data_IF_222395346305
#
_entry.id   IF_222395346305
#
_cell.length_a   1.000
_cell.length_b   1.000
_cell.length_c   1.000
_cell.angle_alpha   90.00
_cell.angle_beta   90.00
_cell.angle_gamma   90.00
#
_symmetry.space_group_name_H-M   'P 1'
#
loop_
_entity.id
_entity.type
_entity.pdbx_description
1 polymer ?
#
# COMPACT_ATOMS: atom_id res chain seq x y z
N UNK A 1 40.37 -51.85 19.82
CA UNK A 1 42.03 -50.90 19.53
C UNK A 1 42.51 -51.00 18.11
N UNK A 2 42.33 -50.11 17.40
CA UNK A 2 43.17 -49.24 16.35
C UNK A 2 42.53 -48.32 15.83
N UNK A 3 43.36 -47.15 15.94
CA UNK A 3 43.56 -45.99 15.31
C UNK A 3 44.01 -46.09 14.00
N UNK A 4 43.16 -45.92 13.04
CA UNK A 4 43.73 -45.05 11.86
C UNK A 4 43.83 -43.66 11.34
N UNK A 5 44.77 -43.16 11.80
CA UNK A 5 44.89 -41.87 11.47
C UNK A 5 45.00 -41.30 9.79
N UNK A 6 44.32 -40.57 9.18
CA UNK A 6 45.43 -40.06 7.77
C UNK A 6 44.16 -40.20 6.43
N UNK A 7 43.46 -39.11 6.41
CA UNK A 7 44.43 -38.39 5.41
C UNK A 7 43.09 -36.68 5.41
N UNK A 8 44.37 -35.93 5.12
CA UNK A 8 43.65 -34.30 5.14
C UNK A 8 43.38 -34.11 4.16
N UNK A 9 41.98 -32.70 3.71
CA UNK A 9 41.68 -31.68 2.77
C UNK A 9 40.91 -33.00 1.47
N UNK A 10 39.79 -33.12 1.48
CA UNK A 10 39.32 -32.58 0.20
C UNK A 10 38.56 -31.36 0.27
N UNK A 11 39.07 -30.19 -0.06
CA UNK A 11 38.84 -28.98 -0.64
C UNK A 11 37.45 -28.69 -0.47
N UNK A 12 36.94 -27.08 -0.38
CA UNK A 12 35.96 -26.54 -0.08
C UNK A 12 36.02 -26.44 -1.69
N UNK A 13 34.57 -26.62 -2.17
CA UNK A 13 33.44 -25.82 -3.53
C UNK A 13 32.84 -26.31 -3.72
N UNK A 14 31.53 -26.79 -2.86
CA UNK A 14 30.16 -26.34 -2.81
C UNK A 14 29.91 -25.13 -1.93
N UNK A 15 30.57 -24.32 -1.58
CA UNK A 15 30.36 -22.83 -0.79
C UNK A 15 29.34 -22.21 -1.81
N UNK A 16 28.41 -21.88 -1.83
CA UNK A 16 27.95 -20.26 -1.81
C UNK A 16 27.54 -20.00 -3.42
N UNK A 17 26.19 -20.76 -3.62
CA UNK A 17 25.46 -20.02 -4.97
C UNK A 17 23.67 -20.68 -4.68
N UNK A 18 23.46 -20.36 -3.51
CA UNK A 18 22.01 -20.31 -3.22
C UNK A 18 21.28 -19.79 -2.09
N UNK A 19 22.08 -18.04 -2.49
CA UNK A 19 21.77 -17.06 -1.59
C UNK A 19 21.54 -15.94 -2.25
N UNK A 20 21.52 -16.06 -3.69
CA UNK A 20 21.08 -14.59 -4.50
C UNK A 20 19.48 -14.57 -5.31
N UNK A 21 18.59 -14.92 -4.64
CA UNK A 21 17.14 -14.87 -4.79
C UNK A 21 16.45 -13.99 -4.03
N UNK A 22 17.64 -13.27 -2.78
CA UNK A 22 16.98 -12.11 -2.44
C UNK A 22 17.23 -10.71 -3.41
N UNK A 23 16.83 -10.93 -4.48
CA UNK A 23 15.88 -9.94 -5.63
C UNK A 23 15.30 -9.35 -4.51
N UNK A 24 16.02 -8.18 -4.37
CA UNK A 24 15.20 -6.67 -4.29
C UNK A 24 13.33 -6.38 -4.65
N UNK A 25 12.88 -7.47 -4.05
CA UNK A 25 11.39 -6.75 -3.73
C UNK A 25 11.26 -5.46 -3.29
N UNK A 26 11.87 -4.50 -3.98
CA UNK A 26 11.58 -3.12 -3.29
C UNK A 26 9.98 -3.23 -3.67
N UNK A 27 9.18 -3.75 -2.41
CA UNK A 27 7.63 -4.25 -2.37
C UNK A 27 6.78 -3.35 -3.02
N UNK A 28 5.90 -3.91 -3.93
CA UNK A 28 4.91 -2.92 -4.61
C UNK A 28 4.50 -2.33 -3.35
N UNK A 29 3.13 -1.08 -3.78
CA UNK A 29 2.81 -0.11 -3.51
C UNK A 29 1.63 -1.44 -2.19
N UNK A 30 1.83 -1.08 -0.93
CA UNK A 30 0.99 -1.12 -0.03
C UNK A 30 -0.73 -1.14 0.28
N UNK A 31 -1.81 -1.98 -0.05
CA UNK A 31 -2.86 -1.25 0.48
C UNK A 31 -2.99 -1.03 2.01
N UNK A 32 -2.43 -1.62 2.57
CA UNK A 32 -2.96 -0.75 3.83
C UNK A 32 -2.59 0.08 4.10
N UNK A 33 -1.08 0.45 4.22
CA UNK A 33 -0.58 2.01 3.90
C UNK A 33 -1.31 2.48 3.12
N UNK A 34 -1.51 2.82 2.06
CA UNK A 34 -2.38 3.51 1.29
C UNK A 34 -4.05 3.80 1.91
N UNK A 35 -4.68 2.76 2.32
CA UNK A 35 -5.81 2.63 3.07
C UNK A 35 -5.74 3.20 4.07
N UNK A 36 -4.67 3.56 5.08
CA UNK A 36 -4.37 3.88 6.16
C UNK A 36 -4.16 5.68 5.95
N UNK A 37 -3.73 6.42 4.88
CA UNK A 37 -3.20 7.61 4.46
C UNK A 37 -4.50 7.94 4.24
N UNK A 38 -5.25 7.22 3.35
CA UNK A 38 -6.74 7.78 2.64
C UNK A 38 -7.23 8.23 3.90
N UNK A 39 -7.63 6.99 5.17
CA UNK A 39 -8.12 7.71 6.28
C UNK A 39 -7.83 8.77 6.79
N UNK A 40 -6.68 9.13 6.95
CA UNK A 40 -5.97 10.07 7.70
C UNK A 40 -6.42 11.41 7.04
N UNK A 41 -6.56 11.17 5.63
CA UNK A 41 -6.31 12.82 4.72
C UNK A 41 -7.72 13.29 4.58
N UNK A 42 -8.44 11.89 4.57
CA UNK A 42 -10.31 12.11 4.06
C UNK A 42 -11.34 12.30 4.85
N UNK A 43 -11.08 12.34 6.12
CA UNK A 43 -11.91 12.46 7.37
C UNK A 43 -13.13 14.06 6.71
N UNK A 44 -12.18 14.68 6.87
CA UNK A 44 -12.94 16.22 6.14
C UNK A 44 -13.99 16.03 4.76
N UNK A 45 -12.87 15.48 4.20
CA UNK A 45 -13.31 15.48 2.55
C UNK A 45 -14.59 14.10 2.29
N UNK A 46 -14.62 13.64 3.20
CA UNK A 46 -15.76 12.72 2.95
C UNK A 46 -17.01 13.01 3.61
N UNK A 47 -17.01 14.02 4.49
CA UNK A 47 -18.26 15.03 5.17
C UNK A 47 -18.22 15.80 4.26
N UNK A 48 -17.31 16.66 3.45
CA UNK A 48 -17.64 17.90 2.37
C UNK A 48 -18.60 17.58 1.43
N UNK A 49 -19.29 16.20 0.96
CA UNK A 49 -19.68 16.19 -0.43
C UNK A 49 -21.25 16.23 0.39
N UNK A 50 -21.13 15.40 1.41
CA UNK A 50 -23.28 15.60 2.18
C UNK A 50 -22.89 16.68 2.34
N UNK A 51 -21.83 17.45 3.08
CA UNK A 51 -22.33 19.14 3.77
C UNK A 51 -22.43 20.08 2.31
N UNK A 52 -21.97 20.20 1.14
CA UNK A 52 -21.94 20.55 -0.08
C UNK A 52 -23.92 20.13 -0.68
N UNK A 53 -24.32 19.15 -0.20
CA UNK A 53 -25.51 18.25 -0.89
C UNK A 53 -26.74 19.04 0.07
N UNK A 54 -26.24 19.41 0.96
CA UNK A 54 -27.47 19.95 2.51
C UNK A 54 -26.84 21.24 2.22
N UNK A 55 -26.39 21.68 1.82
CA UNK A 55 -26.34 23.36 1.56
C UNK A 55 -25.32 23.87 2.82
N UNK A 56 -24.97 23.36 3.66
CA UNK A 56 -23.96 23.40 4.92
C UNK A 56 -22.76 23.82 4.63
N UNK A 57 -22.05 23.78 3.41
CA UNK A 57 -20.74 24.51 2.85
C UNK A 57 -21.15 24.88 1.35
N UNK A 58 -20.48 25.87 1.30
CA UNK A 58 -20.56 26.48 -0.36
C UNK A 58 -19.81 25.34 -1.34
N UNK A 59 -19.71 25.61 -2.62
CA UNK A 59 -18.54 25.35 -3.47
C UNK A 59 -17.30 25.22 -3.24
N UNK A 60 -17.03 26.94 -2.60
CA UNK A 60 -15.63 27.21 -2.72
C UNK A 60 -14.97 26.75 -1.37
N UNK A 61 -15.98 26.13 -0.38
CA UNK A 61 -15.29 25.46 0.46
C UNK A 61 -14.90 24.24 0.08
N UNK A 62 -15.73 23.54 -0.49
CA UNK A 62 -15.53 22.41 -1.26
C UNK A 62 -14.21 21.87 -1.72
N UNK A 63 -14.06 22.81 -2.65
CA UNK A 63 -13.41 22.80 -3.65
C UNK A 63 -11.97 22.85 -2.42
N UNK A 64 -11.79 24.25 -1.40
CA UNK A 64 -11.02 23.99 -0.59
C UNK A 64 -10.32 22.77 -0.20
N UNK A 65 -11.20 21.96 0.40
CA UNK A 65 -11.55 20.94 0.91
C UNK A 65 -10.80 20.10 0.13
N UNK A 66 -11.59 19.93 -0.65
CA UNK A 66 -10.76 18.80 -1.75
C UNK A 66 -9.35 19.05 -2.19
N UNK A 67 -8.80 20.14 -2.35
CA UNK A 67 -7.64 20.93 -2.16
C UNK A 67 -6.56 20.69 -1.53
N UNK A 68 -7.38 20.28 -0.04
CA UNK A 68 -6.40 19.51 0.88
C UNK A 68 -6.24 18.39 1.08
N UNK A 69 -7.44 17.86 1.02
CA UNK A 69 -7.58 15.93 0.36
C UNK A 69 -6.22 15.74 -0.40
N UNK A 70 -5.99 16.21 -1.75
CA UNK A 70 -5.47 16.05 -2.79
C UNK A 70 -3.73 16.44 -2.14
N UNK A 71 -3.48 17.43 -1.36
CA UNK A 71 -2.34 18.17 -1.33
C UNK A 71 -1.95 16.54 0.20
N UNK A 72 -2.77 16.07 1.11
CA UNK A 72 -2.44 15.02 2.12
C UNK A 72 -2.10 14.34 1.15
N UNK A 73 -2.97 13.74 -0.01
CA UNK A 73 -3.08 12.21 -0.52
C UNK A 73 -1.40 12.16 -1.33
N UNK A 74 -1.13 13.35 -1.87
CA UNK A 74 -0.01 13.33 -2.48
C UNK A 74 0.13 13.29 -4.27
N UNK A 75 1.01 12.67 -4.27
CA UNK A 75 1.34 12.22 -5.96
C UNK A 75 1.70 10.89 -5.91
N UNK A 76 1.70 9.91 -4.48
CA UNK A 76 2.39 8.81 -4.08
C UNK A 76 0.33 7.71 -4.73
N UNK A 77 0.25 7.74 -5.68
CA UNK A 77 -1.01 7.06 -6.26
C UNK A 77 -0.42 5.72 -7.24
N UNK A 78 -0.54 4.01 -5.99
CA UNK A 78 -0.78 3.13 -6.16
C UNK A 78 -1.17 2.53 -7.55
N UNK A 79 -2.20 3.25 -7.82
CA UNK A 79 -3.07 2.53 -8.87
C UNK A 79 -2.41 3.34 -10.51
N UNK A 80 -1.16 3.92 -10.32
CA UNK A 80 -0.68 4.38 -11.77
C UNK A 80 0.77 3.59 -11.45
N UNK A 81 1.09 3.59 -10.47
CA UNK A 81 2.70 2.09 -10.24
C UNK A 81 2.59 1.08 -10.70
N UNK A 82 0.53 0.76 -10.65
CA UNK A 82 0.47 -1.02 -11.26
C UNK A 82 0.10 -0.61 -12.65
N UNK A 83 -0.45 0.45 -12.99
CA UNK A 83 -0.87 0.10 -14.12
C UNK A 83 -0.87 -0.73 -15.77
N UNK A 84 0.51 -1.00 -15.31
CA UNK A 84 1.24 -2.25 -16.05
C UNK A 84 1.04 -3.37 -15.60
N UNK A 85 0.61 -3.54 -14.61
CA UNK A 85 0.37 -5.13 -14.16
C UNK A 85 -1.07 -5.25 -13.57
N UNK A 86 -1.97 -5.35 -14.46
CA UNK A 86 -3.31 -5.80 -13.92
C UNK A 86 -3.56 -6.95 -12.80
N UNK A 87 -2.68 -7.92 -12.80
CA UNK A 87 -3.31 -8.84 -11.72
C UNK A 87 -2.97 -8.48 -10.17
N UNK A 88 -1.42 -7.46 -9.92
CA UNK A 88 -1.17 -6.90 -9.54
C UNK A 88 -2.18 -5.54 -8.64
N UNK A 89 -2.10 -5.07 -10.06
CA UNK A 89 -3.63 -4.10 -9.98
C UNK A 89 -5.16 -4.47 -8.92
N UNK A 90 -5.53 -5.58 -9.52
CA UNK A 90 -6.84 -6.19 -9.13
C UNK A 90 -6.49 -6.86 -7.36
N UNK A 91 -5.14 -7.64 -7.51
CA UNK A 91 -4.90 -7.76 -6.44
C UNK A 91 -4.92 -6.63 -4.92
N UNK A 92 -4.10 -5.00 -5.32
CA UNK A 92 -4.31 -4.18 -4.44
C UNK A 92 -5.52 -3.60 -4.40
N UNK A 93 -6.28 -3.22 -4.85
CA UNK A 93 -7.89 -2.45 -5.24
C UNK A 93 -8.33 -3.54 -3.94
N UNK A 94 -8.66 -5.05 -4.24
CA UNK A 94 -9.50 -5.76 -3.56
C UNK A 94 -8.79 -5.95 -1.77
N UNK A 95 -7.53 -5.77 -1.68
CA UNK A 95 -6.56 -5.37 -0.05
C UNK A 95 -6.77 -4.19 -0.11
N UNK A 96 -6.84 -3.61 -0.49
CA UNK A 96 -6.84 -1.68 -0.16
C UNK A 96 -8.43 -1.77 0.28
N UNK A 97 -9.60 -2.25 -0.19
CA UNK A 97 -11.04 -2.30 -0.10
C UNK A 97 -11.21 -3.25 1.35
N UNK A 98 -10.41 -4.00 1.51
CA UNK A 98 -10.52 -4.34 3.03
C UNK A 98 -10.45 -3.92 3.74
N UNK A 99 -9.03 -2.98 3.81
CA UNK A 99 -7.80 -2.60 5.01
C UNK A 99 -8.73 -0.99 5.31
N UNK A 100 -9.79 -0.66 4.41
CA UNK A 100 -10.17 0.68 4.12
C UNK A 100 -11.34 0.62 4.84
N UNK A 101 -12.34 -0.42 5.07
CA UNK A 101 -13.28 -1.00 5.63
C UNK A 101 -13.23 -1.34 7.00
N UNK A 102 -11.91 -2.20 7.26
CA UNK A 102 -11.64 -2.10 8.65
C UNK A 102 -10.88 -0.65 9.27
N UNK A 103 -10.44 0.04 8.74
CA UNK A 103 -9.66 1.01 9.01
C UNK A 103 -10.60 2.35 9.63
N UNK A 104 -11.40 3.01 8.42
CA UNK A 104 -12.29 3.96 8.43
C UNK A 104 -13.34 3.63 7.65
N UNK A 105 -14.15 2.75 8.44
CA UNK A 105 -15.84 2.39 7.77
C UNK A 105 -16.64 3.51 7.16
N UNK A 106 -16.24 4.94 7.90
CA UNK A 106 -17.26 5.66 7.85
C UNK A 106 -16.71 7.07 6.55
N UNK A 107 -15.26 6.82 6.75
CA UNK A 107 -14.77 7.22 5.43
C UNK A 107 -15.18 6.38 4.02
N UNK A 108 -14.69 4.91 4.03
CA UNK A 108 -15.21 4.37 3.27
C UNK A 108 -16.82 4.66 2.43
N UNK A 109 -17.95 4.32 3.77
CA UNK A 109 -19.19 4.54 3.11
C UNK A 109 -19.49 6.25 3.01
N UNK A 110 -19.05 7.13 3.13
CA UNK A 110 -19.07 8.27 2.94
C UNK A 110 -19.05 8.42 1.60
N UNK A 111 -17.51 7.81 0.88
CA UNK A 111 -17.02 8.26 -0.07
C UNK A 111 -17.61 7.28 -1.57
N UNK A 112 -18.53 6.39 -0.83
CA UNK A 112 -19.14 5.62 -2.07
C UNK A 112 -18.20 4.21 -2.41
N UNK A 113 -17.35 3.49 -1.59
CA UNK A 113 -16.30 2.25 -1.66
C UNK A 113 -17.08 1.54 -1.10
#
# INVERSE_FOLDING_TARGET
MKKIIGSTQQVHWLGLIVTFLFLTSCGGPSASKYAQKLCDCSEAFSKAAIQLRSGTINQATFDQIKKEHDACMGEDNPLEKLADDPEALVQFKAEFLIELEKSCPEVARNMGY
#
